data_IF_300938129391
#
_entry.id   IF_300938129391
#
_cell.length_a   1.000
_cell.length_b   1.000
_cell.length_c   1.000
_cell.angle_alpha   90.00
_cell.angle_beta   90.00
_cell.angle_gamma   90.00
#
_symmetry.space_group_name_H-M   'P 1'
#
loop_
_entity.id
_entity.type
_entity.pdbx_description
1 polymer ?
#
# COMPACT_ATOMS: atom_id res chain seq x y z
N UNK A 1 -5.71 29.44 39.24
CA UNK A 1 -6.45 29.18 38.50
C UNK A 1 -6.14 29.60 36.78
N UNK A 2 -4.81 28.34 36.38
CA UNK A 2 -4.20 29.55 34.81
C UNK A 2 -5.31 28.53 34.04
N UNK A 3 -6.38 28.07 33.90
CA UNK A 3 -6.95 27.75 32.73
C UNK A 3 -7.33 28.49 31.61
N UNK A 4 -7.86 29.78 32.40
CA UNK A 4 -8.93 30.73 31.59
C UNK A 4 -7.53 31.36 30.67
N UNK A 5 -6.14 31.57 31.18
CA UNK A 5 -5.16 32.22 30.68
C UNK A 5 -5.15 31.09 29.57
N UNK A 6 -4.73 30.15 29.76
CA UNK A 6 -4.96 29.43 28.11
C UNK A 6 -5.73 28.79 27.53
N UNK A 7 -7.22 29.11 27.63
CA UNK A 7 -8.50 29.09 26.89
C UNK A 7 -7.95 30.62 26.20
N UNK A 8 -8.02 31.80 26.60
CA UNK A 8 -7.99 33.11 25.94
C UNK A 8 -6.62 32.76 24.75
N UNK A 9 -5.41 32.57 25.09
CA UNK A 9 -4.81 32.49 24.76
C UNK A 9 -4.29 31.21 23.26
N UNK A 10 -5.42 30.55 23.69
CA UNK A 10 -5.52 29.57 22.51
C UNK A 10 -6.59 30.27 21.41
N UNK A 11 -7.24 30.88 21.73
CA UNK A 11 -8.76 31.32 21.21
C UNK A 11 -7.77 32.60 20.50
N UNK A 12 -7.08 33.72 21.08
CA UNK A 12 -6.01 34.51 20.03
C UNK A 12 -5.16 33.91 19.15
N UNK A 13 -4.47 32.66 19.50
CA UNK A 13 -3.77 32.63 18.40
C UNK A 13 -3.77 31.59 17.22
N UNK A 14 -3.09 31.77 16.09
CA UNK A 14 -3.22 31.36 14.81
C UNK A 14 -3.57 29.66 15.06
N UNK A 15 -4.65 29.27 14.09
CA UNK A 15 -5.05 27.76 14.29
C UNK A 15 -3.16 26.72 14.22
N UNK A 16 -3.16 25.82 14.83
CA UNK A 16 -1.90 24.53 14.79
C UNK A 16 -2.28 23.61 14.04
N UNK A 17 -3.93 23.21 13.34
CA UNK A 17 -3.68 22.80 12.47
C UNK A 17 -3.89 23.10 10.63
N UNK A 18 -4.13 22.55 10.13
CA UNK A 18 -4.17 22.93 8.67
C UNK A 18 -5.75 22.51 8.18
N UNK A 19 -5.95 23.25 7.21
CA UNK A 19 -6.84 23.41 6.69
C UNK A 19 -7.25 22.38 5.76
N UNK A 20 -7.09 21.15 5.68
CA UNK A 20 -7.25 19.52 5.27
C UNK A 20 -8.98 19.74 4.80
N UNK A 21 -9.64 19.51 3.65
CA UNK A 21 -8.63 18.86 2.56
C UNK A 21 -8.14 20.16 1.46
N UNK A 22 -8.63 21.61 2.23
CA UNK A 22 -8.09 22.96 1.17
C UNK A 22 -6.85 22.83 0.85
N UNK A 23 -6.10 22.85 1.45
CA UNK A 23 -4.74 22.80 1.75
C UNK A 23 -3.91 21.44 1.80
N UNK A 24 -3.99 20.41 1.79
CA UNK A 24 -3.06 18.97 0.98
C UNK A 24 -2.00 19.57 1.48
N UNK A 25 -0.71 18.63 2.15
CA UNK A 25 0.44 18.89 2.14
C UNK A 25 0.86 17.47 1.13
N UNK A 26 2.33 17.77 0.32
CA UNK A 26 2.77 16.95 -0.71
C UNK A 26 3.00 15.96 0.30
N UNK A 27 2.92 14.88 0.06
CA UNK A 27 3.75 13.52 0.80
C UNK A 27 4.85 13.46 1.07
N UNK A 28 5.78 12.79 2.05
CA UNK A 28 7.07 12.76 2.61
C UNK A 28 7.60 11.60 1.07
N UNK A 29 8.71 11.76 0.52
CA UNK A 29 9.64 11.11 -0.23
C UNK A 29 9.58 9.05 0.16
N UNK A 30 10.07 9.04 1.77
CA UNK A 30 9.67 7.70 2.00
C UNK A 30 8.04 7.40 2.36
N UNK A 31 6.58 7.62 1.89
CA UNK A 31 5.91 7.54 2.11
C UNK A 31 4.85 6.11 1.72
N UNK A 32 4.39 5.38 1.92
CA UNK A 32 3.80 4.30 1.63
C UNK A 32 2.77 4.04 1.54
N UNK A 33 1.97 4.88 -0.14
CA UNK A 33 0.90 4.75 -0.29
C UNK A 33 0.38 3.45 -0.57
N UNK A 34 -0.06 3.59 -2.30
CA UNK A 34 -1.03 2.32 -2.91
C UNK A 34 0.53 1.31 -3.14
N UNK A 35 0.10 0.19 -2.93
CA UNK A 35 0.75 -1.07 -3.47
C UNK A 35 0.51 -1.19 -4.97
N UNK A 36 1.56 -1.57 -5.66
CA UNK A 36 0.99 -1.87 -6.82
C UNK A 36 2.19 -3.19 -7.09
N UNK A 37 2.53 -3.80 -8.01
CA UNK A 37 2.81 -4.95 -8.58
C UNK A 37 3.28 -4.81 -10.35
N UNK A 38 4.33 -5.08 -11.14
CA UNK A 38 5.11 -4.88 -11.91
C UNK A 38 4.81 -6.65 -12.35
N UNK A 39 3.66 -6.60 -12.78
CA UNK A 39 3.16 -8.40 -13.21
C UNK A 39 4.00 -8.86 -14.33
N UNK A 40 4.84 -8.10 -15.32
CA UNK A 40 5.31 -8.32 -16.23
C UNK A 40 6.53 -9.23 -15.49
N UNK A 41 7.51 -8.33 -14.43
CA UNK A 41 8.26 -9.16 -13.90
C UNK A 41 8.27 -10.12 -12.61
N UNK A 42 6.98 -10.86 -12.49
CA UNK A 42 6.24 -11.24 -11.32
C UNK A 42 6.78 -12.63 -11.78
N UNK A 43 7.69 -13.11 -10.64
CA UNK A 43 7.92 -14.93 -10.61
C UNK A 43 6.56 -15.82 -10.27
N UNK A 44 5.25 -15.27 -9.55
CA UNK A 44 4.64 -15.85 -8.82
C UNK A 44 5.12 -16.80 -7.55
N UNK A 45 6.53 -16.37 -6.83
CA UNK A 45 6.97 -17.26 -5.49
C UNK A 45 6.20 -17.37 -4.71
N UNK A 46 5.20 -16.66 -4.53
CA UNK A 46 4.48 -16.21 -3.23
C UNK A 46 4.83 -16.16 -2.20
N UNK A 47 5.67 -15.16 -2.32
CA UNK A 47 6.55 -14.98 -0.94
C UNK A 47 6.07 -13.77 -0.10
N UNK A 48 5.63 -12.72 -1.05
CA UNK A 48 4.99 -12.21 -0.39
C UNK A 48 3.45 -11.89 -0.01
N UNK A 49 2.65 -13.31 -0.32
CA UNK A 49 1.83 -13.51 0.37
C UNK A 49 1.95 -14.32 1.58
N UNK A 50 3.13 -15.21 1.75
CA UNK A 50 3.48 -15.73 3.25
C UNK A 50 4.22 -14.83 3.89
N UNK A 51 4.56 -13.90 3.72
CA UNK A 51 5.04 -12.52 4.66
C UNK A 51 4.09 -11.36 4.94
N UNK A 52 3.07 -11.32 4.12
CA UNK A 52 1.82 -10.46 4.45
C UNK A 52 1.14 -10.49 6.06
N UNK A 53 1.17 -9.43 6.49
CA UNK A 53 0.97 -9.74 8.22
C UNK A 53 -0.55 -9.76 8.29
N UNK A 54 -1.55 -9.05 7.32
CA UNK A 54 -2.78 -8.95 7.26
C UNK A 54 -3.20 -9.93 5.76
N UNK A 55 -2.45 -10.69 5.71
CA UNK A 55 -2.96 -11.77 4.39
C UNK A 55 -3.79 -11.03 3.01
N UNK A 56 -3.18 -10.27 3.14
CA UNK A 56 -4.52 -8.74 2.00
C UNK A 56 -3.76 -9.80 0.93
N UNK A 57 -2.47 -10.25 0.31
CA UNK A 57 -2.01 -11.08 -0.68
C UNK A 57 -2.09 -12.10 -1.28
N UNK A 58 -3.04 -12.79 -2.33
CA UNK A 58 -3.08 -14.11 -3.11
C UNK A 58 -2.39 -14.44 -4.10
N UNK A 59 -1.53 -15.21 -4.26
CA UNK A 59 -0.77 -15.50 -5.44
C UNK A 59 -1.08 -17.10 -5.76
N UNK A 60 -1.84 -17.58 -6.95
CA UNK A 60 -2.16 -18.07 -7.56
C UNK A 60 -0.93 -18.83 -8.79
N UNK A 61 0.38 -19.84 -8.52
CA UNK A 61 1.15 -20.22 -9.23
C UNK A 61 0.67 -20.98 -10.49
N UNK A 62 -0.30 -21.79 -10.43
CA UNK A 62 -0.82 -22.10 -11.88
C UNK A 62 -1.43 -21.47 -12.75
N UNK A 63 -2.52 -20.55 -12.38
CA UNK A 63 -3.32 -19.80 -13.12
C UNK A 63 -2.39 -18.15 -13.68
N UNK A 64 -1.01 -18.47 -12.73
CA UNK A 64 -0.32 -16.36 -12.71
C UNK A 64 -1.09 -15.90 -12.55
N UNK A 65 -2.02 -15.66 -11.54
CA UNK A 65 -2.86 -15.01 -10.88
C UNK A 65 -2.38 -14.57 -9.47
N UNK A 66 -1.98 -13.29 -9.39
CA UNK A 66 -2.01 -12.08 -8.17
C UNK A 66 -2.86 -11.26 -8.11
N UNK A 67 -3.38 -11.11 -6.55
CA UNK A 67 -4.49 -10.51 -6.12
C UNK A 67 -4.29 -10.03 -4.99
N UNK A 68 -4.65 -8.60 -4.41
CA UNK A 68 -4.33 -7.69 -3.68
C UNK A 68 -5.69 -7.34 -3.15
N UNK A 69 -6.17 -7.42 -1.48
CA UNK A 69 -7.38 -6.38 -0.99
C UNK A 69 -6.20 -5.12 -0.37
N UNK A 70 -6.70 -3.98 -1.61
CA UNK A 70 -6.05 -2.99 -0.47
C UNK A 70 -6.33 -2.55 0.54
N UNK A 71 -8.15 -2.34 0.82
CA UNK A 71 -8.78 -2.46 2.10
C UNK A 71 -7.77 -3.22 3.45
N UNK A 72 -7.79 -4.52 2.91
CA UNK A 72 -7.24 -5.24 3.84
C UNK A 72 -5.20 -4.93 3.86
N UNK A 73 -5.08 -4.35 3.30
CA UNK A 73 -3.28 -3.77 3.00
C UNK A 73 -3.15 -2.97 4.26
N UNK A 74 -2.55 -2.91 5.05
CA UNK A 74 -1.27 -2.15 5.82
C UNK A 74 -0.06 -1.35 5.70
N UNK A 75 0.03 -1.31 4.19
CA UNK A 75 1.46 -0.09 3.96
C UNK A 75 2.35 -0.88 4.52
N UNK A 76 2.63 -1.88 5.09
CA UNK A 76 3.67 -2.25 6.03
C UNK A 76 5.40 -2.28 5.21
N UNK A 77 4.79 -2.28 4.26
CA UNK A 77 6.58 -2.67 3.20
C UNK A 77 6.91 -3.85 2.65
N UNK A 78 6.14 -5.00 3.84
CA UNK A 78 7.25 -6.31 3.92
C UNK A 78 7.33 -7.30 2.81
N UNK A 79 6.06 -6.78 1.83
CA UNK A 79 6.11 -7.64 0.57
C UNK A 79 6.81 -7.42 -0.85
N UNK A 80 7.14 -5.84 -0.82
CA UNK A 80 8.63 -5.32 -1.50
C UNK A 80 9.90 -5.55 -0.94
N UNK A 81 9.94 -5.33 0.40
CA UNK A 81 11.29 -5.71 1.26
C UNK A 81 11.46 -7.42 0.57
N UNK A 82 10.62 -8.67 0.61
CA UNK A 82 10.62 -9.66 0.64
C UNK A 82 10.71 -10.26 -0.75
N UNK A 83 10.64 -9.18 -1.98
CA UNK A 83 10.31 -9.80 -3.11
C UNK A 83 11.67 -9.86 -4.16
N UNK A 84 12.14 -11.31 -4.49
CA UNK A 84 13.15 -11.59 -5.02
C UNK A 84 13.33 -10.97 -6.40
N UNK A 85 12.38 -10.60 -6.79
CA UNK A 85 12.82 -9.39 -8.28
C UNK A 85 12.38 -8.52 -8.58
N UNK A 86 12.31 -7.16 -7.55
CA UNK A 86 11.91 -6.19 -6.98
C UNK A 86 10.19 -6.08 -7.68
N UNK A 87 9.42 -6.66 -7.91
CA UNK A 87 8.24 -6.37 -8.82
C UNK A 87 7.37 -5.53 -7.92
N UNK A 88 7.40 -5.61 -6.61
CA UNK A 88 6.27 -4.93 -5.63
C UNK A 88 7.09 -3.83 -5.01
N UNK A 89 6.20 -2.48 -5.49
CA UNK A 89 6.66 -1.07 -4.84
C UNK A 89 5.17 -0.15 -4.16
N UNK A 90 5.83 0.67 -3.48
CA UNK A 90 4.88 1.81 -3.24
C UNK A 90 4.63 3.04 -3.95
N UNK A 91 3.81 3.46 -4.17
CA UNK A 91 3.65 4.92 -4.59
C UNK A 91 3.79 5.59 -3.44
N UNK A 92 4.22 7.00 -3.50
CA UNK A 92 3.94 7.96 -2.76
C UNK A 92 2.74 8.53 -2.11
N UNK A 93 1.87 8.57 -2.93
CA UNK A 93 -0.02 8.67 -3.22
C UNK A 93 -0.66 7.86 -2.83
N UNK A 94 -1.72 7.78 -2.09
CA UNK A 94 -2.83 6.87 -1.57
C UNK A 94 -3.76 6.79 -2.74
N UNK A 95 -4.46 5.32 -2.38
CA UNK A 95 -5.57 5.63 -3.81
C UNK A 95 -6.95 6.49 -3.18
N UNK A 96 -7.76 6.86 -3.94
CA UNK A 96 -9.01 7.48 -3.96
C UNK A 96 -9.74 6.68 -3.26
N UNK A 97 -10.39 7.25 -2.47
CA UNK A 97 -11.74 6.85 -1.19
C UNK A 97 -12.46 6.49 -2.26
N UNK A 98 -13.25 5.07 -2.01
CA UNK A 98 -14.12 4.02 -2.56
C UNK A 98 -15.37 3.98 -1.68
N UNK A 99 -16.51 3.53 -2.29
CA UNK A 99 -17.19 3.06 -2.02
C UNK A 99 -17.47 1.36 -1.64
N UNK A 100 -16.80 1.10 -3.02
CA UNK A 100 -17.32 -0.25 -2.93
C UNK A 100 -15.55 -1.33 -2.69
N UNK A 101 -15.47 -2.26 -2.70
CA UNK A 101 -14.19 -3.04 -2.37
C UNK A 101 -13.68 -3.52 -3.45
N UNK A 102 -12.73 -3.40 -4.56
CA UNK A 102 -12.10 -3.80 -5.42
C UNK A 102 -11.21 -4.06 -4.75
N UNK A 103 -11.01 -5.68 -5.35
CA UNK A 103 -9.99 -6.41 -5.13
C UNK A 103 -9.53 -6.33 -6.56
N UNK A 104 -7.68 -5.80 -6.61
CA UNK A 104 -6.94 -5.85 -7.53
C UNK A 104 -6.39 -7.11 -7.77
N UNK A 105 -6.46 -7.88 -9.06
CA UNK A 105 -6.34 -8.92 -9.66
C UNK A 105 -5.53 -8.67 -11.09
N UNK A 106 -3.87 -9.04 -10.99
CA UNK A 106 -3.32 -9.41 -12.35
C UNK A 106 -2.74 -10.61 -12.34
N UNK A 107 -3.13 -10.72 -13.94
CA UNK A 107 -2.47 -11.41 -14.75
C UNK A 107 -1.70 -11.56 -15.65
N UNK A 108 -0.68 -12.55 -15.33
CA UNK A 108 0.34 -12.30 -15.51
C UNK A 108 0.85 -13.75 -17.15
N UNK A 109 1.86 -14.07 -17.47
CA UNK A 109 2.24 -14.97 -18.55
C UNK A 109 2.81 -16.46 -17.56
N UNK A 110 2.19 -17.19 -17.67
CA UNK A 110 2.54 -18.45 -17.42
C UNK A 110 3.83 -18.84 -18.08
N UNK A 111 5.29 -18.67 -16.93
CA UNK A 111 6.59 -19.24 -17.48
C UNK A 111 6.23 -21.11 -17.65
N UNK A 112 6.54 -21.54 -18.89
CA UNK A 112 6.20 -23.02 -18.71
C UNK A 112 7.65 -23.37 -18.11
N UNK A 113 7.11 -24.07 -16.92
CA UNK A 113 8.66 -24.95 -16.02
C UNK A 113 8.81 -25.87 -17.20
N UNK A 114 10.03 -25.98 -17.73
CA UNK A 114 10.98 -26.86 -18.30
C UNK A 114 11.36 -27.68 -17.12
N UNK A 115 10.66 -28.72 -17.09
CA UNK A 115 10.71 -29.97 -16.21
C UNK A 115 12.23 -30.48 -17.02
N UNK A 116 13.37 -29.92 -15.93
CA UNK A 116 15.22 -31.05 -16.17
C UNK A 116 14.31 -32.24 -15.39
N UNK A 117 14.81 -33.09 -15.96
CA UNK A 117 14.77 -34.74 -15.62
C UNK A 117 15.98 -34.67 -15.02
#
# INVERSE_FOLDING_TARGET
MKMTSNLIRNLLRRKATRDYPARAREPFPHSRGELYNEIAKCIFCGLCQRKCPSQCITVDKDSAVWTCDPFACVYCGTCAAVCPVDCLHHKTTWRPVSRERDIISLQGRVKERKKEK
#
